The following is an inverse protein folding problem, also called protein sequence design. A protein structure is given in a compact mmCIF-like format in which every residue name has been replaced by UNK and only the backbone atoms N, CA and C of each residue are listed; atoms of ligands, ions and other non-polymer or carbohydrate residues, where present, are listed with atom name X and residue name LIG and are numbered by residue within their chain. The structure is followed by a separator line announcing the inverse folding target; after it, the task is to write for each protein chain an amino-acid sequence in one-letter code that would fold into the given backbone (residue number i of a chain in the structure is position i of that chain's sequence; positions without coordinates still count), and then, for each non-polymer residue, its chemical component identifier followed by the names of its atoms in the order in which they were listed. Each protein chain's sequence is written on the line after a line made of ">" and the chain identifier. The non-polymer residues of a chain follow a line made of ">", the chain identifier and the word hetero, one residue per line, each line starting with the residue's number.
data_IF_397908546011
#
_entry.id   IF_397908546011
#
_cell.length_a   1.000
_cell.length_b   1.000
_cell.length_c   1.000
_cell.angle_alpha   90.00
_cell.angle_beta   90.00
_cell.angle_gamma   90.00
#
_symmetry.space_group_name_H-M   'P 1'
#
loop_
_entity.id
_entity.type
_entity.pdbx_description
1 polymer ?
#
# COMPACT_ATOMS: atom_id res chain seq x y z
N UNK A 1 14.74 -0.81 -0.84
CA UNK A 1 13.72 0.00 -0.61
C UNK A 1 12.63 -1.07 -0.32
N UNK A 2 11.68 -0.43 1.22
CA UNK A 2 10.57 -1.40 1.75
C UNK A 2 9.18 -0.80 1.52
N UNK A 3 8.12 -0.71 1.21
CA UNK A 3 7.20 0.17 1.20
C UNK A 3 6.17 -0.82 1.89
N UNK A 4 5.96 -0.71 3.34
CA UNK A 4 4.72 -1.37 3.55
C UNK A 4 3.26 -0.89 3.69
N UNK A 5 2.40 -1.70 3.02
CA UNK A 5 1.10 -0.98 2.84
C UNK A 5 0.41 -1.49 4.15
N UNK A 6 0.34 -0.85 5.19
CA UNK A 6 -0.65 -0.85 6.20
C UNK A 6 -1.56 0.04 6.78
N UNK A 7 -2.41 -0.99 7.35
CA UNK A 7 -3.70 0.13 8.17
C UNK A 7 -4.43 -1.27 9.13
N UNK A 8 -4.84 -0.28 9.93
CA UNK A 8 -5.54 -1.31 10.95
C UNK A 8 -6.87 -1.35 10.55
N UNK A 9 -7.69 -1.02 9.71
CA UNK A 9 -8.95 -0.73 9.00
C UNK A 9 -8.91 -1.85 7.74
N UNK A 10 -10.26 -2.91 8.16
CA UNK A 10 -10.22 -3.64 6.81
C UNK A 10 -11.31 -2.75 5.66
N UNK A 11 -11.07 -3.36 4.75
CA UNK A 11 -11.37 -2.60 3.57
C UNK A 11 -11.51 -1.25 2.52
N UNK A 12 -10.27 -0.53 2.92
CA UNK A 12 -9.56 0.66 2.57
C UNK A 12 -8.91 0.79 1.68
N UNK A 13 -8.30 -0.60 0.43
CA UNK A 13 -7.57 -1.06 -0.13
C UNK A 13 -6.17 -1.03 -0.33
N UNK A 14 -5.81 -2.05 0.79
CA UNK A 14 -4.58 -1.93 1.47
C UNK A 14 -3.97 -2.58 -0.12
N UNK A 15 -4.53 -4.07 -0.55
CA UNK A 15 -4.29 -4.79 -1.13
C UNK A 15 -4.26 -4.21 -2.64
N UNK A 16 -5.18 -3.72 -3.38
CA UNK A 16 -5.30 -2.92 -4.46
C UNK A 16 -4.19 -2.45 -4.56
N UNK A 17 -3.99 -1.17 -3.46
CA UNK A 17 -2.78 -0.05 -3.71
C UNK A 17 -1.25 -0.78 -3.70
N UNK A 18 -1.02 -1.99 -2.65
CA UNK A 18 0.14 -2.79 -2.87
C UNK A 18 0.65 -3.19 -4.04
N UNK A 19 -0.79 -3.81 -4.76
CA UNK A 19 -0.53 -4.31 -6.05
C UNK A 19 -0.39 -3.14 -7.28
N UNK A 20 -1.50 -2.17 -7.06
CA UNK A 20 -0.99 -1.18 -8.36
C UNK A 20 -0.02 -0.39 -7.69
N UNK A 21 0.72 -0.17 -6.84
CA UNK A 21 2.03 0.53 -6.51
C UNK A 21 3.32 -0.02 -7.02
N UNK A 22 2.94 -1.34 -6.91
CA UNK A 22 4.12 -2.72 -6.84
C UNK A 22 4.22 -2.86 -8.83
N UNK A 23 3.00 -3.07 -9.17
CA UNK A 23 3.05 -2.53 -10.63
C UNK A 23 3.50 -1.99 -11.59
N UNK A 24 2.97 -0.55 -11.16
CA UNK A 24 3.55 0.99 -11.64
C UNK A 24 5.14 1.12 -11.64
N UNK A 25 5.50 0.87 -10.39
CA UNK A 25 7.67 0.33 -10.10
C UNK A 25 7.52 -0.29 -10.63
N UNK A 26 7.17 -1.75 -11.29
CA UNK A 26 7.86 -2.54 -12.03
C UNK A 26 8.04 -2.08 -12.80
N UNK A 27 6.69 -1.09 -14.10
CA UNK A 27 6.83 -1.07 -15.10
C UNK A 27 7.63 0.47 -15.30
N UNK A 28 8.04 0.99 -14.40
CA UNK A 28 9.19 1.99 -14.56
C UNK A 28 10.40 1.53 -14.49
N UNK A 29 10.60 0.31 -14.16
CA UNK A 29 11.97 -0.58 -14.35
C UNK A 29 11.58 -1.45 -14.57
N UNK A 30 11.32 -2.67 -15.65
CA UNK A 30 11.44 -3.54 -16.27
C UNK A 30 12.39 -4.75 -15.94
N UNK A 31 13.64 -3.95 -16.15
CA UNK A 31 14.85 -4.70 -15.92
C UNK A 31 14.99 -5.09 -14.23
N UNK A 32 14.49 -4.60 -13.56
CA UNK A 32 14.19 -4.38 -12.40
C UNK A 32 12.47 -4.24 -11.47
N UNK A 33 12.40 -5.56 -11.32
CA UNK A 33 10.80 -5.70 -11.58
C UNK A 33 10.69 -5.78 -9.62
N UNK A 34 9.81 -4.82 -9.38
CA UNK A 34 9.02 -5.08 -7.47
C UNK A 34 8.62 -5.89 -7.08
N UNK A 35 9.50 -6.49 -6.46
CA UNK A 35 8.66 -7.87 -5.20
C UNK A 35 7.67 -7.18 -4.49
N UNK A 36 6.47 -7.48 -4.64
CA UNK A 36 5.62 -7.63 -4.05
C UNK A 36 4.93 -9.00 -2.65
N UNK A 37 5.25 -8.91 -0.99
CA UNK A 37 4.93 -9.55 -0.72
C UNK A 37 3.80 -9.67 0.02
N UNK A 38 3.37 -10.99 0.11
CA UNK A 38 1.73 -10.96 0.21
C UNK A 38 1.65 -11.45 1.68
N UNK A 39 1.52 -10.57 2.56
CA UNK A 39 1.58 -11.45 4.13
C UNK A 39 0.27 -11.81 4.75
N UNK A 40 -0.80 -11.69 3.59
CA UNK A 40 -2.34 -12.39 4.01
C UNK A 40 -2.28 -13.38 4.07
N UNK A 41 -3.14 -14.03 5.46
CA UNK A 41 -3.05 -15.53 4.83
C UNK A 41 -4.58 -15.79 4.25
N UNK A 42 -4.81 -14.79 3.89
CA UNK A 42 -6.16 -15.54 2.30
C UNK A 42 -5.74 -14.89 1.13
N UNK A 43 -4.02 -14.88 0.60
CA UNK A 43 -3.41 -14.50 -0.20
C UNK A 43 -3.85 -13.72 -1.64
N UNK A 44 -4.50 -12.65 -1.09
CA UNK A 44 -5.44 -11.78 -1.57
C UNK A 44 -5.18 -11.02 -2.91
N UNK A 45 -3.36 -11.13 -2.82
CA UNK A 45 -2.92 -10.15 -3.84
C UNK A 45 -1.62 -11.83 -4.68
N UNK A 46 -1.66 -12.87 -3.88
CA UNK A 46 -1.23 -14.03 -4.60
C UNK A 46 -2.22 -14.23 -5.61
N UNK A 47 -3.15 -14.57 -5.10
CA UNK A 47 -4.48 -15.23 -6.17
C UNK A 47 -5.31 -14.25 -7.31
N UNK A 48 -4.87 -12.41 -7.17
CA UNK A 48 -4.75 -11.61 -8.08
C UNK A 48 -3.58 -11.78 -8.93
N UNK A 49 -2.28 -12.07 -8.65
CA UNK A 49 -1.41 -12.21 -9.71
C UNK A 49 -1.65 -13.64 -10.55
N UNK A 50 -2.40 -14.67 -9.86
CA UNK A 50 -2.56 -15.86 -10.84
C UNK A 50 -3.39 -16.22 -11.71
N UNK A 51 -4.21 -15.09 -11.54
CA UNK A 51 -5.40 -14.87 -12.41
C UNK A 51 -5.15 -13.81 -13.65
N UNK A 52 -3.85 -13.04 -13.93
CA UNK A 52 -3.68 -11.82 -14.33
C UNK A 52 -2.67 -11.91 -15.37
N UNK A 53 -2.56 -11.97 -15.92
CA UNK A 53 -1.61 -11.72 -17.42
C UNK A 53 -0.65 -10.79 -17.93
N UNK A 54 0.13 -11.08 -17.96
CA UNK A 54 1.09 -9.77 -18.23
C UNK A 54 1.76 -8.73 -17.10
N UNK A 55 1.32 -8.96 -15.56
CA UNK A 55 1.96 -8.73 -14.75
C UNK A 55 3.38 -8.50 -14.59
N UNK A 56 4.51 -7.77 -14.44
CA UNK A 56 5.82 -7.14 -14.16
C UNK A 56 6.02 -7.41 -12.88
N UNK A 57 5.43 -7.21 -11.85
CA UNK A 57 5.52 -7.40 -10.61
C UNK A 57 5.52 -8.95 -10.23
N UNK A 58 6.20 -9.25 -9.46
CA UNK A 58 6.74 -10.37 -8.33
C UNK A 58 6.26 -10.12 -7.10
N UNK A 59 5.19 -11.48 -6.92
CA UNK A 59 3.97 -11.87 -6.19
C UNK A 59 4.80 -13.08 -5.39
N UNK A 60 5.37 -12.61 -3.62
CA UNK A 60 5.64 -13.68 -3.36
C UNK A 60 4.81 -13.91 -1.54
N UNK A 61 4.01 -14.92 -1.70
CA UNK A 61 3.37 -15.15 -0.18
C UNK A 61 4.06 -15.57 0.41
N UNK A 62 3.87 -14.60 1.99
CA UNK A 62 5.13 -14.68 3.39
C UNK A 62 3.97 -15.30 4.62
N UNK A 63 4.63 -16.25 4.97
CA UNK A 63 3.24 -16.90 6.09
C UNK A 63 4.51 -17.30 7.06
N UNK A 64 4.59 -16.28 8.44
CA UNK A 64 5.00 -16.93 9.62
C UNK A 64 4.23 -17.11 10.69
N UNK A 65 4.48 -17.62 11.64
CA UNK A 65 3.80 -18.04 13.22
C UNK A 65 4.06 -17.37 14.35
N UNK A 66 4.86 -16.16 14.09
CA UNK A 66 5.24 -15.09 15.09
C UNK A 66 5.94 -13.86 14.38
N UNK A 67 5.74 -13.18 14.66
CA UNK A 67 6.23 -11.49 14.65
C UNK A 67 7.70 -11.32 14.05
N UNK A 68 8.78 -12.23 15.17
CA UNK A 68 10.25 -12.19 14.59
C UNK A 68 10.24 -12.86 13.83
N UNK A 69 9.52 -14.19 13.44
CA UNK A 69 9.69 -14.99 12.31
C UNK A 69 9.23 -14.08 10.88
N UNK A 70 8.17 -13.55 10.74
CA UNK A 70 7.91 -12.66 9.42
C UNK A 70 9.10 -11.38 9.44
N UNK A 71 9.12 -11.41 10.18
CA UNK A 71 10.25 -9.98 9.96
C UNK A 71 11.96 -10.55 9.34
N UNK A 72 11.77 -12.13 9.91
CA UNK A 72 13.39 -12.35 9.23
C UNK A 72 12.69 -13.57 8.06
N UNK A 73 11.54 -13.67 7.64
CA UNK A 73 11.47 -14.15 6.56
C UNK A 73 11.20 -13.03 5.50
N UNK A 74 10.88 -11.42 6.15
CA UNK A 74 10.52 -10.35 5.02
C UNK A 74 12.08 -10.00 4.84
N UNK A 75 13.38 -10.03 5.90
CA UNK A 75 14.43 -9.81 5.12
C UNK A 75 14.87 -10.15 4.20
N UNK A 76 14.93 -12.36 4.64
CA UNK A 76 15.89 -12.50 3.51
C UNK A 76 15.13 -12.57 2.38
N UNK A 77 13.82 -12.28 2.21
CA UNK A 77 12.80 -12.35 0.89
C UNK A 77 13.36 -10.90 -0.18
N UNK A 78 13.73 -9.72 0.82
CA UNK A 78 13.79 -8.01 0.43
C UNK A 78 15.47 -8.25 0.01
N UNK A 79 16.29 -9.46 0.16
CA UNK A 79 17.72 -9.31 -0.44
C UNK A 79 17.85 -9.22 -1.43
N UNK A 80 18.62 -8.47 -1.54
CA UNK A 80 19.12 -8.07 -3.20
C UNK A 80 18.33 -7.56 -4.06
N UNK A 81 16.74 -7.42 -4.05
CA UNK A 81 15.59 -6.76 -4.27
C UNK A 81 16.17 -4.72 -4.46
N UNK A 82 15.90 -4.48 -4.99
CA UNK A 82 15.57 -2.96 -5.19
C UNK A 82 14.96 -1.96 -5.06
N UNK A 83 13.42 -2.84 -5.37
CA UNK A 83 12.07 -2.44 -4.47
C UNK A 83 11.14 -3.47 -3.70
N UNK A 84 10.56 -3.36 -2.99
CA UNK A 84 9.63 -4.34 -2.11
C UNK A 84 8.73 -3.53 -1.99
N UNK A 85 7.62 -3.93 -2.19
CA UNK A 85 5.92 -3.87 -1.30
C UNK A 85 5.58 -4.72 -0.35
N UNK A 86 5.33 -4.50 0.69
CA UNK A 86 4.80 -5.27 1.39
C UNK A 86 3.18 -5.13 1.61
N UNK A 87 2.35 -6.18 1.51
CA UNK A 87 0.78 -6.41 1.65
C UNK A 87 0.53 -6.86 2.86
N UNK A 88 -0.25 -5.78 3.61
CA UNK A 88 -0.39 -6.67 5.19
C UNK A 88 -2.26 -6.76 5.23
N UNK A 89 -2.42 -8.16 6.13
CA UNK A 89 -3.76 -8.50 6.42
C UNK A 89 -4.82 -7.35 7.03
N UNK A 90 -5.52 -7.53 7.30
CA UNK A 90 -6.52 -6.57 8.00
C UNK A 90 -6.59 -7.17 9.31
N UNK A 91 -6.65 -6.22 9.97
CA UNK A 91 -7.24 -6.78 12.15
C UNK A 91 -5.75 -7.84 12.42
N UNK A 92 -4.70 -8.14 11.55
CA UNK A 92 -3.76 -8.60 12.21
C UNK A 92 -2.66 -7.96 12.85
N UNK A 93 -2.57 -7.26 13.90
CA UNK A 93 -1.55 -6.30 14.16
C UNK A 93 0.11 -7.02 14.67
N UNK A 94 0.03 -8.22 14.71
CA UNK A 94 1.47 -8.82 14.55
C UNK A 94 1.80 -8.98 13.45
N UNK A 95 1.25 -8.93 12.48
CA UNK A 95 1.86 -9.10 10.55
C UNK A 95 2.08 -7.66 10.43
N UNK A 96 1.41 -6.71 10.95
CA UNK A 96 1.59 -5.30 10.69
C UNK A 96 2.91 -4.42 10.90
N UNK A 97 3.03 -4.92 12.34
CA UNK A 97 4.33 -4.68 13.18
C UNK A 97 5.54 -5.17 12.57
N UNK A 98 5.62 -6.70 12.04
CA UNK A 98 6.63 -7.31 11.64
C UNK A 98 7.11 -6.29 10.49
N UNK A 99 5.76 -5.64 9.23
CA UNK A 99 5.75 -5.35 8.23
C UNK A 99 6.48 -3.85 8.39
N UNK A 100 5.89 -3.15 9.47
CA UNK A 100 6.11 -1.65 9.55
C UNK A 100 7.85 -1.46 10.40
N UNK A 101 8.21 -2.81 10.88
CA UNK A 101 9.49 -3.08 11.74
C UNK A 101 10.88 -3.17 10.13
N UNK A 102 10.25 -3.55 8.93
CA UNK A 102 11.27 -3.62 8.05
C UNK A 102 11.12 -2.95 6.82
N UNK A 103 10.40 -1.89 7.25
CA UNK A 103 9.62 -0.37 5.90
C UNK A 103 10.56 0.26 6.07
N UNK A 104 10.95 1.10 4.90
CA UNK A 104 11.70 2.32 4.71
C UNK A 104 10.31 3.54 4.86
N UNK A 105 9.21 3.05 4.40
CA UNK A 105 8.13 3.68 4.44
C UNK A 105 6.87 2.91 4.62
N UNK A 106 6.08 3.30 5.43
CA UNK A 106 4.92 3.09 5.78
C UNK A 106 3.95 3.99 5.13
N UNK A 107 3.07 3.71 4.11
CA UNK A 107 1.88 3.45 3.33
C UNK A 107 0.53 3.38 3.89
N UNK A 108 -0.41 4.48 4.17
CA UNK A 108 -1.54 3.86 5.06
C UNK A 108 -2.86 4.64 4.03
N UNK A 109 -3.16 3.39 3.28
CA UNK A 109 -4.69 3.73 2.79
C UNK A 109 -5.52 4.66 3.89
N UNK A 110 -6.26 5.12 3.31
CA UNK A 110 -7.53 5.63 4.08
C UNK A 110 -8.58 6.37 3.68
N UNK A 111 -9.59 6.27 3.65
CA UNK A 111 -11.19 6.76 3.26
C UNK A 111 -11.23 8.08 3.94
N UNK A 112 -11.54 8.69 3.53
CA UNK A 112 -11.57 10.57 3.47
C UNK A 112 -13.08 10.87 4.72
N UNK A 113 -13.59 9.66 6.11
CA UNK A 113 -14.65 9.42 7.05
C UNK A 113 -14.18 9.83 8.07
N UNK A 114 -14.53 9.94 9.18
CA UNK A 114 -13.78 10.04 10.73
C UNK A 114 -13.28 8.80 11.20
N UNK A 115 -14.46 7.61 10.59
CA UNK A 115 -13.60 6.49 11.66
C UNK A 115 -12.74 5.74 11.00
N UNK A 116 -12.30 5.95 9.36
CA UNK A 116 -11.20 5.59 8.49
C UNK A 116 -10.13 6.23 9.11
N UNK A 117 -10.36 7.72 9.41
CA UNK A 117 -9.20 8.57 9.58
C UNK A 117 -8.65 8.52 10.74
N UNK A 118 -9.48 7.98 11.77
CA UNK A 118 -9.29 7.73 13.36
C UNK A 118 -8.35 5.97 13.44
N UNK A 119 -8.61 5.18 12.63
CA UNK A 119 -7.93 4.06 12.66
C UNK A 119 -6.85 4.17 11.87
N UNK A 120 -6.54 5.20 10.78
CA UNK A 120 -5.01 5.83 10.38
C UNK A 120 -3.97 6.24 10.94
N UNK A 121 -5.11 6.89 11.63
CA UNK A 121 -3.99 7.76 12.78
C UNK A 121 -3.31 6.42 13.66
N UNK A 122 -4.30 5.66 14.15
CA UNK A 122 -3.66 4.84 15.32
C UNK A 122 -2.58 3.83 14.73
N UNK A 123 -2.53 3.92 13.43
CA UNK A 123 -1.74 3.10 12.24
C UNK A 123 -0.35 3.95 12.27
N UNK A 124 -0.82 5.54 12.30
CA UNK A 124 0.60 5.65 12.55
C UNK A 124 1.43 5.54 13.68
N UNK A 125 0.47 5.86 14.59
CA UNK A 125 1.20 6.02 16.20
C UNK A 125 1.75 4.16 16.42
N UNK A 126 1.52 3.35 15.77
CA UNK A 126 2.18 1.90 15.27
C UNK A 126 3.67 2.32 15.04
N UNK A 127 3.61 2.85 13.77
CA UNK A 127 4.90 2.95 13.37
C UNK A 127 5.97 4.68 13.99
N UNK A 128 5.27 5.32 14.98
CA UNK A 128 6.01 5.78 15.76
C UNK A 128 7.33 5.84 16.66
N UNK A 129 8.28 5.96 15.95
CA UNK A 129 9.93 6.27 15.92
C UNK A 129 10.74 4.27 15.88
N UNK A 130 9.73 4.15 14.53
CA UNK A 130 10.27 2.72 14.04
C UNK A 130 10.37 3.30 12.69
N UNK A 131 9.15 3.50 11.93
CA UNK A 131 9.76 4.27 10.66
C UNK A 131 8.58 5.38 9.79
N UNK A 132 9.15 6.01 9.20
CA UNK A 132 8.04 7.11 8.49
C UNK A 132 6.71 6.42 8.01
N UNK A 133 6.06 7.68 8.23
CA UNK A 133 4.44 7.14 7.72
C UNK A 133 4.09 8.34 6.75
N UNK A 134 3.21 7.65 5.44
CA UNK A 134 2.73 8.51 4.72
C UNK A 134 1.40 8.05 4.38
N UNK A 135 -0.06 8.84 4.62
CA UNK A 135 -1.51 8.89 4.13
C UNK A 135 -1.75 9.30 3.43
N UNK A 136 -2.70 7.96 2.56
CA UNK A 136 -2.73 8.67 0.92
C UNK A 136 -4.48 8.39 1.10
N UNK A 137 -4.69 9.28 0.93
CA UNK A 137 -6.73 9.56 0.74
C UNK A 137 -7.15 8.35 -0.50
N UNK A 138 -7.58 7.41 -0.08
CA UNK A 138 -8.11 6.68 -1.25
C UNK A 138 -9.73 6.40 -0.87
N UNK A 139 -10.17 5.70 -2.20
CA UNK A 139 -11.88 5.83 -2.31
C UNK A 139 -12.67 7.28 -2.44
N UNK A 140 -11.73 7.83 -2.75
CA UNK A 140 -12.21 9.92 -2.71
C UNK A 140 -13.38 10.02 -3.67
N UNK A 141 -14.52 10.19 -3.02
CA UNK A 141 -15.53 10.97 -4.24
C UNK A 141 -15.47 12.33 -4.33
N UNK A 142 -15.32 12.79 -6.25
CA UNK A 142 -14.56 13.60 -6.49
C UNK A 142 -15.70 15.00 -6.60
N UNK A 143 -16.97 14.77 -5.96
CA UNK A 143 -18.41 15.52 -5.78
C UNK A 143 -18.08 16.15 -4.13
N UNK A 144 -17.26 15.37 -3.25
CA UNK A 144 -17.97 16.02 -1.87
C UNK A 144 -16.82 16.63 -1.76
N UNK A 145 -16.81 17.24 -0.30
CA UNK A 145 -15.72 18.42 0.19
C UNK A 145 -14.76 17.44 1.46
N UNK A 146 -15.29 16.43 1.25
CA UNK A 146 -14.57 15.49 2.32
C UNK A 146 -13.19 15.04 2.43
N UNK A 147 -12.48 15.32 1.56
CA UNK A 147 -10.96 14.88 1.22
C UNK A 147 -10.39 16.26 1.81
N UNK A 148 -11.48 17.78 1.40
CA UNK A 148 -10.37 18.51 2.16
C UNK A 148 -10.60 18.61 3.58
N UNK A 149 -12.05 18.19 4.30
CA UNK A 149 -11.64 18.32 5.54
C UNK A 149 -11.03 17.12 6.39
N UNK A 150 -10.95 15.75 5.45
CA UNK A 150 -9.77 14.81 6.43
C UNK A 150 -8.54 15.06 5.65
N UNK A 151 -8.08 15.90 4.86
CA UNK A 151 -6.42 16.64 5.18
C UNK A 151 -6.54 17.81 6.40
N UNK A 152 -7.34 18.67 7.16
CA UNK A 152 -7.53 19.29 7.83
C UNK A 152 -7.13 18.50 8.95
N UNK A 153 -8.42 17.60 8.90
CA UNK A 153 -7.70 16.61 10.43
C UNK A 153 -6.46 15.95 10.28
N UNK A 154 -6.00 15.13 9.27
CA UNK A 154 -4.77 15.04 9.67
C UNK A 154 -3.40 15.12 9.73
N UNK A 155 -3.83 16.09 8.68
CA UNK A 155 -2.87 17.64 8.92
C UNK A 155 -2.68 18.42 10.76
N UNK A 156 -3.87 18.39 10.71
CA UNK A 156 -3.94 18.96 12.49
C UNK A 156 -3.41 17.88 13.69
N UNK A 157 -3.26 17.08 13.02
CA UNK A 157 -2.57 15.73 13.64
C UNK A 157 -0.99 15.53 13.09
N UNK A 158 -1.08 16.59 12.64
CA UNK A 158 0.98 16.25 12.58
C UNK A 158 1.22 15.36 11.48
N UNK A 159 0.38 14.61 10.57
CA UNK A 159 0.62 13.52 9.75
C UNK A 159 1.40 14.20 8.62
N UNK A 160 2.15 13.32 7.73
CA UNK A 160 2.46 13.39 6.57
C UNK A 160 0.99 12.62 5.66
N UNK A 161 0.63 13.50 4.47
CA UNK A 161 -0.46 13.03 3.90
C UNK A 161 -0.03 13.82 2.42
N UNK A 162 -0.45 12.62 1.69
CA UNK A 162 0.33 12.43 0.05
C UNK A 162 -0.49 13.02 -0.69
N UNK A 163 0.05 14.28 -1.55
CA UNK A 163 -1.11 15.53 -2.68
C UNK A 163 -1.69 14.61 -3.33
N UNK A 164 -1.44 13.11 -3.58
CA UNK A 164 -1.90 12.16 -4.68
C UNK A 164 -3.14 11.45 -4.09
N UNK A 165 -4.32 11.81 -4.57
CA UNK A 165 -5.95 11.27 -3.91
C UNK A 165 -6.32 9.91 -4.96
N UNK A 166 -6.59 8.90 -4.40
CA UNK A 166 -7.15 7.72 -5.31
C UNK A 166 -8.93 7.42 -5.21
N UNK A 167 -9.43 7.83 -6.32
CA UNK A 167 -10.73 8.28 -6.62
C UNK A 167 -11.50 7.00 -6.39
N UNK A 168 -12.72 6.51 -5.71
CA UNK A 168 -13.71 5.72 -5.55
C UNK A 168 -14.36 5.39 -6.90
N UNK A 169 -13.48 5.18 -8.05
CA UNK A 169 -14.14 4.12 -9.37
C UNK A 169 -14.29 2.98 -9.07
N UNK A 170 -15.13 2.98 -9.98
CA UNK A 170 -15.77 1.26 -10.00
C UNK A 170 -14.79 0.34 -11.10
N UNK A 171 -13.64 1.08 -11.69
CA UNK A 171 -12.45 0.70 -12.44
C UNK A 171 -11.93 -0.16 -12.12
N UNK A 172 -11.18 0.70 -10.64
CA UNK A 172 -10.34 0.77 -9.73
C UNK A 172 -10.83 -0.93 -8.69
N UNK A 173 -12.17 -0.69 -8.03
CA UNK A 173 -12.82 -2.17 -7.64
C UNK A 173 -12.95 -3.20 -8.59
N UNK A 174 -12.98 -3.21 -9.29
CA UNK A 174 -13.55 -4.27 -10.45
C UNK A 174 -12.12 -4.51 -11.01
N UNK A 175 -10.98 -3.66 -10.91
CA UNK A 175 -9.48 -4.53 -12.03
C UNK A 175 -9.42 -6.03 -11.71
N UNK A 176 -9.71 -6.78 -12.44
CA UNK A 176 -9.21 -8.45 -13.30
C UNK A 176 -7.55 -8.20 -14.07
N UNK A 177 -7.19 -7.42 -13.94
CA UNK A 177 -5.37 -7.28 -14.41
C UNK A 177 -5.55 -6.63 -15.44
N UNK A 178 -5.94 -7.22 -16.49
CA UNK A 178 -6.10 -6.50 -17.61
C UNK A 178 -6.23 -5.26 -17.57
N UNK A 179 -7.17 -4.60 -17.21
CA UNK A 179 -6.68 -3.37 -16.77
C UNK A 179 -6.12 -2.32 -16.41
N UNK A 180 -4.93 -3.15 -16.12
CA UNK A 180 -3.64 -2.08 -15.21
C UNK A 180 -2.77 -1.75 -16.21
N UNK A 181 -3.26 -2.31 -17.36
CA UNK A 181 -1.99 -2.50 -18.53
C UNK A 181 -2.92 -1.05 -19.89
N UNK A 182 -3.95 -1.11 -19.40
CA UNK A 182 -4.70 0.18 -20.95
C UNK A 182 -5.66 0.93 -20.33
N UNK A 183 -6.13 1.10 -19.04
CA UNK A 183 -6.94 2.34 -18.60
C UNK A 183 -6.01 3.47 -18.13
N UNK A 184 -5.90 4.22 -19.15
CA UNK A 184 -4.92 5.32 -18.64
C UNK A 184 -5.43 5.71 -17.82
N UNK A 185 -6.49 6.18 -17.19
CA UNK A 185 -6.70 6.83 -16.23
C UNK A 185 -6.22 6.32 -14.73
N UNK A 186 -6.33 4.89 -14.90
CA UNK A 186 -6.10 4.14 -13.46
C UNK A 186 -4.40 4.03 -13.58
N UNK A 187 -3.64 3.69 -14.86
CA UNK A 187 -2.22 4.59 -15.01
C UNK A 187 -1.78 5.39 -14.10
N UNK A 188 -2.77 6.48 -14.66
CA UNK A 188 -2.14 7.93 -14.37
C UNK A 188 -2.25 8.15 -12.78
N UNK A 189 -3.17 7.72 -12.53
CA UNK A 189 -3.25 8.01 -10.77
C UNK A 189 -2.35 7.56 -9.92
N UNK A 190 -2.18 6.34 -10.22
CA UNK A 190 -0.97 5.24 -9.68
C UNK A 190 0.50 5.68 -10.29
N UNK A 191 0.73 6.41 -11.11
CA UNK A 191 2.02 6.92 -11.52
C UNK A 191 2.10 7.96 -10.75
N UNK A 192 1.22 8.89 -10.48
CA UNK A 192 1.25 10.13 -9.44
C UNK A 192 1.62 9.43 -7.95
N UNK A 193 0.94 8.62 -7.66
CA UNK A 193 0.85 7.93 -6.50
C UNK A 193 2.57 7.63 -5.99
N UNK A 194 3.25 6.56 -7.27
CA UNK A 194 4.71 6.01 -7.36
C UNK A 194 5.31 7.27 -6.91
N UNK A 195 5.12 8.58 -7.84
CA UNK A 195 6.17 9.77 -7.85
C UNK A 195 6.03 10.11 -6.36
N UNK A 196 4.72 10.20 -5.98
CA UNK A 196 5.25 10.66 -4.20
C UNK A 196 5.75 9.77 -3.44
N UNK A 197 5.08 8.82 -3.45
CA UNK A 197 6.08 7.45 -2.51
C UNK A 197 7.84 7.94 -2.70
N UNK A 198 7.99 7.43 -3.76
CA UNK A 198 9.18 7.43 -4.42
C UNK A 198 10.34 8.89 -3.57
N UNK A 199 9.30 10.04 -3.59
CA UNK A 199 9.66 11.67 -3.21
C UNK A 199 9.42 11.23 -1.29
N UNK A 200 9.39 10.74 -0.46
CA UNK A 200 9.31 10.37 0.73
C UNK A 200 10.20 9.45 1.10
N UNK A 201 10.98 8.71 0.48
CA UNK A 201 12.10 7.85 0.63
C UNK A 201 13.58 7.85 0.15
N UNK A 202 13.71 9.26 -0.52
CA UNK A 202 14.93 9.99 -0.86
C UNK A 202 15.16 10.82 -0.30
#
# INVERSE_FOLDING_TARGET
>A
MIIAVAAIKGGVGKTTMAMALAETLSRARPDSPTLLLDLDPQGSATGFAERTEGLLTRVQPIVGRSAGQLSRLIRDASAGEDVVVIDTPPGHIDIADAAIGEADLVLIPTEPYLDPLTQALATVEMAEGVAPTAIVLNMVNTSANDSAAARQVLTGADTRVLDVEIPNWVAIARIDGSQWTTNEKILTVFSALAENVLAEVT
#
